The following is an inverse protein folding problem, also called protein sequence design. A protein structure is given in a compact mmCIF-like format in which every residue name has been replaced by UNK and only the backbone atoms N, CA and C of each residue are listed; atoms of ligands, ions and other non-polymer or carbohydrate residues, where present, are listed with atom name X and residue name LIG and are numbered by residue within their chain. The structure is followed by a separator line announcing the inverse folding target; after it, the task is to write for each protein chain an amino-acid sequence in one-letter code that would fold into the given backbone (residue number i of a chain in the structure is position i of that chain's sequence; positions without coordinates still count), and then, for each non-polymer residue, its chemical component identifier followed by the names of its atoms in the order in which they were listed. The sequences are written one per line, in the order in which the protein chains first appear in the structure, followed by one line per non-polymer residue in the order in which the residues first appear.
data_IF_562564897832
#
_entry.id   IF_562564897832
#
_cell.length_a   1.000
_cell.length_b   1.000
_cell.length_c   1.000
_cell.angle_alpha   90.00
_cell.angle_beta   90.00
_cell.angle_gamma   90.00
#
_symmetry.space_group_name_H-M   'P 1'
#
loop_
_entity.id
_entity.type
_entity.pdbx_description
1 polymer ?
#
# COMPACT_ATOMS: atom_id res chain seq x y z
N UNK A 1 26.96 -25.72 -7.56
CA UNK A 1 26.31 -25.93 -8.74
C UNK A 1 25.64 -24.71 -9.22
N UNK A 2 26.38 -24.03 -10.15
CA UNK A 2 26.13 -23.08 -10.76
C UNK A 2 25.15 -23.38 -11.52
N UNK A 3 23.80 -22.73 -11.51
CA UNK A 3 22.71 -22.67 -12.40
C UNK A 3 22.61 -21.18 -13.12
N UNK A 4 22.88 -22.02 -14.51
CA UNK A 4 22.69 -20.50 -15.24
C UNK A 4 21.23 -19.87 -15.59
N UNK A 5 21.26 -19.19 -15.19
CA UNK A 5 19.75 -18.36 -15.67
C UNK A 5 19.05 -18.51 -16.48
N UNK A 6 17.54 -19.52 -16.30
CA UNK A 6 16.59 -19.70 -17.54
C UNK A 6 16.59 -19.02 -18.33
N UNK A 7 16.55 -17.69 -17.90
CA UNK A 7 16.16 -16.63 -19.03
C UNK A 7 17.08 -15.74 -19.33
N UNK A 8 17.70 -15.52 -20.41
CA UNK A 8 18.22 -14.04 -20.50
C UNK A 8 18.35 -12.77 -21.55
N UNK A 9 18.25 -12.25 -20.93
CA UNK A 9 17.80 -10.49 -22.05
C UNK A 9 18.58 -10.38 -23.08
N UNK A 10 18.37 -10.31 -24.43
CA UNK A 10 19.38 -10.46 -25.02
C UNK A 10 19.24 -8.79 -25.38
N UNK A 11 18.85 -7.71 -24.80
CA UNK A 11 18.82 -6.25 -25.11
C UNK A 11 18.89 -6.19 -23.38
N UNK A 12 20.44 -5.94 -23.31
CA UNK A 12 20.92 -5.51 -21.99
C UNK A 12 20.10 -4.14 -21.12
N UNK A 13 19.46 -3.21 -22.24
CA UNK A 13 18.72 -1.71 -21.72
C UNK A 13 17.48 -2.58 -21.30
N UNK A 14 16.66 -3.67 -21.66
CA UNK A 14 15.76 -4.24 -21.32
C UNK A 14 16.03 -4.60 -19.82
N UNK A 15 17.13 -5.29 -19.66
CA UNK A 15 18.04 -6.36 -18.81
C UNK A 15 18.14 -4.45 -17.02
N UNK A 16 18.33 -3.42 -17.32
CA UNK A 16 18.59 -2.46 -16.70
C UNK A 16 17.11 -2.17 -16.51
N UNK A 17 16.30 -2.33 -17.19
CA UNK A 17 14.45 -1.76 -16.89
C UNK A 17 14.17 -0.84 -17.20
N UNK A 18 13.29 0.04 -17.47
CA UNK A 18 12.90 1.38 -17.82
C UNK A 18 11.61 1.74 -16.94
N UNK A 19 11.70 3.26 -16.74
CA UNK A 19 10.89 4.20 -16.10
C UNK A 19 9.62 4.65 -16.81
N UNK A 20 8.30 4.12 -16.22
CA UNK A 20 6.98 4.24 -16.87
C UNK A 20 6.61 5.93 -16.75
N UNK A 21 6.49 6.88 -17.70
CA UNK A 21 5.78 8.24 -16.59
C UNK A 21 4.12 8.18 -17.53
N UNK A 22 3.41 8.58 -16.68
CA UNK A 22 1.97 9.22 -17.28
C UNK A 22 1.98 10.05 -18.22
N UNK A 23 1.17 9.81 -19.10
CA UNK A 23 1.14 11.01 -19.75
C UNK A 23 0.16 12.35 -19.11
N UNK A 24 -0.68 11.95 -18.35
CA UNK A 24 -1.02 13.11 -17.27
C UNK A 24 -0.02 13.76 -16.99
N UNK A 25 1.14 13.36 -16.26
CA UNK A 25 1.90 14.15 -15.62
C UNK A 25 2.95 14.98 -17.16
N UNK A 26 3.33 14.45 -18.11
CA UNK A 26 3.81 14.83 -18.92
C UNK A 26 3.19 16.13 -19.89
N UNK A 27 1.73 16.08 -19.81
CA UNK A 27 1.08 17.25 -20.72
C UNK A 27 0.10 17.79 -19.15
N UNK A 28 -0.49 17.16 -18.61
CA UNK A 28 -1.64 17.86 -17.45
C UNK A 28 -0.41 18.72 -16.13
N UNK A 29 0.66 19.23 -16.56
CA UNK A 29 1.47 19.77 -15.76
C UNK A 29 2.51 21.09 -16.55
N UNK A 30 2.01 21.89 -17.29
CA UNK A 30 2.50 22.84 -17.82
C UNK A 30 3.64 24.12 -17.07
N UNK A 31 3.46 24.38 -16.24
CA UNK A 31 4.17 24.70 -14.92
C UNK A 31 5.33 23.95 -14.38
N UNK A 32 5.71 22.62 -15.11
CA UNK A 32 6.61 21.98 -15.01
C UNK A 32 7.28 22.15 -15.93
N UNK A 33 8.58 22.48 -16.03
CA UNK A 33 10.10 22.68 -17.05
C UNK A 33 10.41 20.92 -17.43
N UNK A 34 10.77 20.94 -18.65
CA UNK A 34 11.53 19.53 -18.72
C UNK A 34 12.12 18.73 -17.63
N UNK A 35 12.69 19.62 -17.23
CA UNK A 35 13.97 19.52 -16.36
C UNK A 35 13.61 18.75 -14.94
N UNK A 36 12.53 19.53 -14.71
CA UNK A 36 11.67 18.71 -13.36
C UNK A 36 10.61 17.50 -13.90
N UNK A 37 10.55 17.40 -14.95
CA UNK A 37 9.46 16.01 -15.38
C UNK A 37 10.92 15.25 -15.34
N UNK A 38 12.04 15.28 -15.98
CA UNK A 38 13.15 13.87 -15.88
C UNK A 38 13.28 13.94 -14.77
N UNK A 39 13.47 15.22 -13.59
CA UNK A 39 14.03 14.34 -12.55
C UNK A 39 13.10 14.04 -11.42
N UNK A 40 11.78 13.84 -11.65
CA UNK A 40 10.53 13.62 -11.43
C UNK A 40 10.56 11.66 -11.99
N UNK A 41 10.96 11.70 -13.44
CA UNK A 41 11.36 9.83 -14.30
C UNK A 41 12.73 9.59 -13.24
N UNK A 42 13.79 9.77 -12.32
CA UNK A 42 14.68 9.65 -12.47
C UNK A 42 14.45 9.16 -11.34
N UNK A 43 13.69 10.12 -9.80
CA UNK A 43 13.49 9.55 -8.63
C UNK A 43 12.09 8.53 -8.76
N UNK A 44 11.40 8.19 -10.15
CA UNK A 44 10.73 7.33 -9.43
C UNK A 44 11.27 5.63 -9.71
N UNK A 45 12.91 5.73 -10.95
CA UNK A 45 13.06 4.74 -11.51
C UNK A 45 13.81 4.41 -9.88
N UNK A 46 14.02 5.02 -8.90
CA UNK A 46 14.81 4.28 -8.02
C UNK A 46 13.74 3.96 -7.05
N UNK A 47 12.41 4.49 -6.79
CA UNK A 47 11.16 3.82 -6.23
C UNK A 47 11.17 2.54 -6.48
N UNK A 48 11.56 2.08 -7.62
CA UNK A 48 10.76 0.36 -8.30
C UNK A 48 12.12 -0.59 -8.02
N UNK A 49 13.07 -0.36 -7.64
CA UNK A 49 14.56 -1.04 -7.89
C UNK A 49 14.46 -1.47 -6.53
N UNK A 50 14.30 -1.14 -5.18
CA UNK A 50 13.83 -1.54 -3.58
C UNK A 50 13.12 -0.92 -3.12
N UNK A 51 12.15 -1.27 -2.32
CA UNK A 51 11.39 -0.17 -1.20
C UNK A 51 12.33 0.08 0.09
N UNK A 52 13.61 -0.21 -0.03
CA UNK A 52 14.67 0.28 0.92
C UNK A 52 15.88 1.58 0.07
N UNK A 53 15.28 1.74 -1.22
CA UNK A 53 15.99 2.72 -1.85
C UNK A 53 16.21 4.04 -0.88
N UNK A 54 17.43 4.39 0.13
CA UNK A 54 17.59 5.84 0.27
C UNK A 54 18.25 6.63 -0.52
N UNK A 55 17.69 7.59 -1.72
CA UNK A 55 18.07 8.35 -2.51
C UNK A 55 18.15 9.92 -1.69
N UNK A 56 19.47 10.03 -1.74
CA UNK A 56 19.86 11.24 -1.57
C UNK A 56 20.00 12.72 -2.52
N UNK A 57 19.99 13.68 -2.56
CA UNK A 57 19.75 15.08 -3.48
C UNK A 57 21.37 14.66 -4.75
N UNK A 58 22.07 14.38 -3.53
CA UNK A 58 23.61 14.14 -4.55
C UNK A 58 23.55 12.82 -5.49
N UNK A 59 22.86 11.96 -5.24
CA UNK A 59 22.58 10.58 -5.99
C UNK A 59 21.74 10.73 -7.12
N UNK A 60 20.36 12.09 -7.16
CA UNK A 60 19.72 12.39 -8.38
C UNK A 60 20.45 13.50 -8.84
N UNK A 61 21.03 13.96 -8.79
CA UNK A 61 22.28 15.16 -9.21
C UNK A 61 23.43 14.29 -10.08
N UNK A 62 23.74 13.51 -9.58
CA UNK A 62 25.21 12.52 -10.46
C UNK A 62 24.25 11.59 -11.26
N UNK A 63 22.55 11.09 -10.75
CA UNK A 63 21.86 10.46 -11.81
C UNK A 63 21.35 11.63 -13.24
N UNK A 64 20.84 12.91 -12.65
CA UNK A 64 20.81 13.37 -13.93
C UNK A 64 21.98 14.46 -14.39
N UNK A 65 23.18 13.86 -14.31
CA UNK A 65 24.07 15.24 -14.34
C UNK A 65 24.26 16.69 -14.28
N UNK A 66 23.69 17.02 -13.08
CA UNK A 66 23.38 18.19 -12.89
C UNK A 66 23.70 18.32 -11.48
N UNK A 67 23.59 19.87 -10.85
CA UNK A 67 23.81 20.55 -9.67
C UNK A 67 22.97 19.94 -8.86
N UNK A 68 23.19 19.46 -7.29
CA UNK A 68 22.72 19.47 -6.56
C UNK A 68 21.52 20.37 -6.05
N UNK A 69 22.05 21.67 -6.44
CA UNK A 69 21.16 23.06 -6.36
C UNK A 69 19.73 23.18 -7.42
N UNK A 70 20.22 22.23 -8.33
CA UNK A 70 19.45 22.34 -9.67
C UNK A 70 18.70 21.25 -9.45
N UNK A 71 18.44 19.64 -8.68
CA UNK A 71 17.57 19.14 -8.35
C UNK A 71 16.99 20.02 -6.78
N UNK A 72 17.55 20.03 -5.88
CA UNK A 72 16.64 20.56 -4.98
C UNK A 72 15.42 21.88 -5.70
N UNK A 73 16.14 22.24 -6.09
CA UNK A 73 14.92 23.31 -6.78
C UNK A 73 14.22 22.44 -7.46
N UNK A 74 14.06 21.49 -8.55
CA UNK A 74 12.96 20.69 -9.31
C UNK A 74 11.97 19.86 -8.10
N UNK A 75 12.98 19.45 -6.89
CA UNK A 75 12.27 18.47 -6.09
C UNK A 75 11.34 19.96 -5.32
N UNK A 76 12.05 20.63 -5.19
CA UNK A 76 10.87 22.18 -4.72
C UNK A 76 9.47 22.43 -5.03
N UNK A 77 10.14 22.50 -6.87
CA UNK A 77 8.66 22.48 -7.60
C UNK A 77 7.68 21.45 -7.83
N UNK A 78 7.95 20.18 -7.44
CA UNK A 78 7.32 18.93 -7.66
C UNK A 78 6.39 18.93 -6.63
N UNK A 79 7.08 19.09 -4.92
CA UNK A 79 6.31 19.30 -4.03
C UNK A 79 5.14 20.68 -4.27
N UNK A 80 5.31 21.78 -4.76
CA UNK A 80 4.45 22.32 -4.85
C UNK A 80 3.52 22.06 -5.45
N UNK A 81 3.49 21.37 -6.58
CA UNK A 81 3.08 20.58 -7.51
C UNK A 81 2.19 19.59 -7.10
N UNK A 82 2.10 19.51 -6.02
CA UNK A 82 1.96 17.63 -5.27
C UNK A 82 2.02 16.72 -5.89
N UNK A 83 3.12 16.35 -6.64
CA UNK A 83 3.46 15.44 -7.11
C UNK A 83 4.64 14.40 -6.04
N UNK A 84 5.32 15.53 -5.22
CA UNK A 84 6.44 14.75 -4.08
C UNK A 84 6.16 15.24 -2.75
N UNK A 85 5.92 14.46 -2.05
CA UNK A 85 6.16 14.85 -0.38
C UNK A 85 7.39 14.08 0.07
N UNK A 86 7.96 14.77 0.95
CA UNK A 86 9.21 14.93 1.99
C UNK A 86 9.17 14.26 3.33
N UNK A 87 9.34 13.75 3.76
CA UNK A 87 9.62 13.24 5.14
C UNK A 87 11.05 13.37 5.96
N UNK A 88 10.93 14.27 6.43
CA UNK A 88 12.79 14.76 6.88
C UNK A 88 12.90 13.37 8.19
N UNK A 89 14.18 13.11 8.62
CA UNK A 89 14.56 11.85 9.45
C UNK A 89 15.39 12.40 10.17
N UNK A 90 15.31 13.68 10.44
CA UNK A 90 16.33 14.52 11.27
C UNK A 90 17.83 14.85 10.86
N UNK A 91 18.79 15.44 11.52
CA UNK A 91 19.89 15.74 11.14
C UNK A 91 20.91 14.88 10.73
N UNK A 92 21.78 14.87 9.37
CA UNK A 92 22.48 13.74 8.93
C UNK A 92 21.90 12.65 8.59
N UNK A 93 20.20 12.51 8.59
CA UNK A 93 19.79 11.63 7.77
C UNK A 93 19.55 11.33 6.65
N UNK A 94 19.53 10.79 5.65
CA UNK A 94 18.72 11.58 4.34
C UNK A 94 17.17 11.13 3.94
N UNK A 95 16.86 12.45 3.39
CA UNK A 95 15.06 12.79 3.42
C UNK A 95 14.53 10.88 2.88
N UNK A 96 13.51 11.41 3.15
CA UNK A 96 12.39 10.26 2.66
C UNK A 96 11.42 10.83 1.06
N UNK A 97 11.46 10.70 0.64
CA UNK A 97 10.90 11.11 -0.94
C UNK A 97 9.53 10.32 -1.13
N UNK A 98 8.66 10.83 -1.07
CA UNK A 98 7.42 10.03 -1.57
C UNK A 98 6.38 10.75 -2.80
N UNK A 99 6.45 9.40 -3.67
CA UNK A 99 5.66 10.00 -4.91
C UNK A 99 4.18 9.81 -4.55
N UNK A 100 3.23 11.19 -5.00
CA UNK A 100 2.25 11.04 -4.49
C UNK A 100 1.40 10.55 -6.06
N UNK A 101 0.02 10.30 -5.45
CA UNK A 101 -0.89 9.89 -6.95
C UNK A 101 -1.35 12.06 -7.39
N UNK A 102 -1.33 12.02 -8.72
CA UNK A 102 -1.97 13.08 -9.11
C UNK A 102 -3.22 13.76 -8.73
N UNK A 103 -3.34 15.36 -8.48
CA UNK A 103 -3.91 15.56 -7.67
C UNK A 103 -5.47 15.52 -8.66
N UNK A 104 -6.83 15.14 -7.82
CA UNK A 104 -8.08 14.35 -8.95
C UNK A 104 -7.96 15.79 -9.51
N UNK A 105 -8.06 17.02 -9.30
CA UNK A 105 -8.48 18.09 -10.04
C UNK A 105 -7.47 18.79 -11.19
N UNK A 106 -6.24 17.79 -10.87
CA UNK A 106 -5.84 17.95 -12.04
C UNK A 106 -5.51 17.37 -13.16
N UNK A 107 -5.91 16.16 -12.83
CA UNK A 107 -6.56 14.51 -13.33
C UNK A 107 -7.81 14.97 -14.35
N UNK A 108 -8.60 15.67 -13.80
CA UNK A 108 -9.71 15.92 -14.50
C UNK A 108 -9.90 17.05 -15.52
N UNK A 109 -8.74 17.98 -15.27
CA UNK A 109 -8.61 19.37 -16.32
C UNK A 109 -7.57 18.39 -17.36
N UNK A 110 -6.55 17.36 -17.28
CA UNK A 110 -6.24 16.51 -18.31
C UNK A 110 -7.17 15.81 -18.97
N UNK A 111 -8.18 14.95 -18.11
CA UNK A 111 -8.14 14.47 -18.77
C UNK A 111 -9.96 14.95 -20.23
N UNK A 112 -9.88 16.33 -19.57
CA UNK A 112 -11.27 17.37 -20.00
C UNK A 112 -10.71 17.43 -21.62
N UNK A 113 -9.08 18.00 -21.46
CA UNK A 113 -8.59 18.63 -22.52
C UNK A 113 -7.90 17.87 -23.37
N UNK A 114 -7.37 16.43 -22.84
CA UNK A 114 -6.77 15.57 -23.89
C UNK A 114 -7.75 14.52 -24.51
N UNK A 115 -8.41 14.20 -23.46
CA UNK A 115 -9.45 12.76 -23.72
C UNK A 115 -10.98 13.02 -23.03
N UNK A 116 -11.43 14.03 -23.96
CA UNK A 116 -12.76 14.37 -23.56
C UNK A 116 -13.73 13.28 -23.45
N UNK A 117 -13.31 12.39 -24.49
CA UNK A 117 -14.74 10.73 -24.42
C UNK A 117 -14.37 10.46 -23.39
N UNK A 118 -13.73 10.33 -22.53
CA UNK A 118 -13.39 9.07 -21.33
C UNK A 118 -14.39 9.97 -20.11
N UNK A 119 -14.90 9.57 -19.76
CA UNK A 119 -16.05 9.77 -18.87
C UNK A 119 -15.26 9.76 -17.27
N UNK A 120 -15.03 10.06 -16.64
CA UNK A 120 -14.77 9.84 -15.21
C UNK A 120 -15.72 9.66 -14.77
N UNK A 121 -16.35 8.52 -13.57
CA UNK A 121 -17.21 8.63 -12.72
C UNK A 121 -16.73 9.65 -12.00
N UNK A 122 -17.47 10.42 -11.92
CA UNK A 122 -17.42 11.85 -10.74
C UNK A 122 -18.53 10.66 -9.32
N UNK A 123 -17.10 10.22 -8.74
CA UNK A 123 -17.63 9.52 -7.06
C UNK A 123 -17.70 11.05 -6.48
N UNK A 124 -19.05 10.17 -6.11
CA UNK A 124 -19.97 11.07 -5.08
C UNK A 124 -19.34 12.13 -4.07
N UNK A 125 -18.31 13.38 -4.48
CA UNK A 125 -18.04 13.95 -3.36
C UNK A 125 -18.97 15.60 -3.40
N UNK A 126 -20.17 15.47 -4.29
CA UNK A 126 -21.19 16.45 -4.24
C UNK A 126 -22.58 16.39 -3.52
N UNK A 127 -22.48 15.04 -2.60
CA UNK A 127 -23.97 15.09 -2.09
C UNK A 127 -24.66 16.17 -1.20
N UNK A 128 -23.65 17.49 -1.28
CA UNK A 128 -24.48 18.58 -0.09
C UNK A 128 -23.97 19.72 -0.89
N UNK A 129 -24.85 19.95 -2.06
CA UNK A 129 -25.27 21.45 -2.39
C UNK A 129 -26.19 20.88 -3.62
N UNK A 130 -27.43 21.38 -3.74
CA UNK A 130 -28.54 21.51 -5.04
C UNK A 130 -29.08 20.16 -5.36
N UNK A 131 -30.01 20.04 -4.65
CA UNK A 131 -31.22 19.37 -5.17
C UNK A 131 -32.70 20.38 -4.64
N UNK A 132 -32.78 21.21 -5.09
CA UNK A 132 -34.39 21.54 -4.58
C UNK A 132 -34.23 22.68 -6.18
N UNK A 133 -34.78 21.90 -6.84
CA UNK A 133 -35.73 22.98 -8.04
C UNK A 133 -35.80 21.63 -9.53
N UNK A 134 -36.78 21.49 -10.02
CA UNK A 134 -37.53 20.81 -11.30
C UNK A 134 -37.41 19.58 -11.48
N UNK A 135 -39.06 18.99 -11.25
CA UNK A 135 -40.20 18.32 -12.00
C UNK A 135 -40.15 18.71 -13.28
N UNK A 136 -40.71 17.43 -13.84
CA UNK A 136 -41.12 17.89 -14.97
C UNK A 136 -40.54 17.46 -16.70
N UNK A 137 -40.33 16.59 -16.84
CA UNK A 137 -41.02 15.52 -18.13
C UNK A 137 -40.11 14.66 -19.02
N UNK A 138 -41.29 13.43 -18.90
CA UNK A 138 -40.96 12.28 -20.11
C UNK A 138 -40.85 12.68 -21.24
N UNK A 139 -40.42 12.72 -22.53
CA UNK A 139 -41.25 11.11 -23.14
C UNK A 139 -40.21 10.36 -23.56
N UNK A 140 -40.53 9.32 -23.74
CA UNK A 140 -40.43 8.27 -24.82
C UNK A 140 -40.13 8.69 -25.87
N UNK A 141 -39.18 7.71 -26.07
CA UNK A 141 -38.72 7.39 -27.72
C UNK A 141 -38.30 6.15 -27.66
N UNK A 142 -39.16 5.23 -28.38
CA UNK A 142 -38.88 4.03 -29.28
C UNK A 142 -38.28 3.96 -30.85
N UNK A 143 -37.09 3.08 -30.97
CA UNK A 143 -36.95 2.67 -31.83
C UNK A 143 -35.63 1.68 -31.62
N UNK A 144 -35.41 0.54 -31.90
CA UNK A 144 -35.48 -0.31 -33.19
C UNK A 144 -33.93 -0.81 -33.40
N UNK A 145 -33.79 -2.26 -33.41
CA UNK A 145 -32.76 -3.27 -33.94
C UNK A 145 -32.14 -1.82 -35.10
N UNK A 146 -31.08 -2.21 -35.45
CA UNK A 146 -30.17 -3.24 -36.28
C UNK A 146 -28.72 -3.70 -36.15
N UNK A 147 -29.05 -4.59 -35.91
CA UNK A 147 -27.06 -5.99 -35.98
C UNK A 147 -26.62 -6.19 -37.63
N UNK A 148 -25.38 -5.30 -37.66
CA UNK A 148 -24.05 -5.38 -38.77
C UNK A 148 -23.24 -5.37 -38.28
N UNK A 149 -22.68 -7.29 -37.99
CA UNK A 149 -21.71 -7.37 -38.20
C UNK A 149 -20.92 -6.67 -39.36
N UNK A 150 -19.36 -6.24 -39.78
CA UNK A 150 -18.58 -6.39 -40.63
C UNK A 150 -17.35 -6.92 -40.51
N UNK A 151 -16.73 -7.98 -40.32
CA UNK A 151 -15.99 -8.67 -40.73
C UNK A 151 -15.04 -8.09 -41.61
N UNK A 152 -13.71 -7.86 -41.57
CA UNK A 152 -12.69 -7.36 -42.66
C UNK A 152 -11.31 -7.37 -42.37
N UNK A 153 -10.75 -8.89 -42.29
CA UNK A 153 -9.42 -9.42 -42.25
C UNK A 153 -8.96 -8.98 -43.53
N UNK A 154 -7.83 -8.19 -43.63
CA UNK A 154 -6.46 -8.21 -44.58
C UNK A 154 -5.24 -8.38 -44.20
N UNK A 155 -4.41 -9.32 -44.30
CA UNK A 155 -2.70 -9.41 -43.82
C UNK A 155 -1.80 -8.62 -44.64
N UNK A 156 -0.83 -8.36 -44.09
CA UNK A 156 0.01 -8.10 -44.72
C UNK A 156 1.62 -8.48 -44.02
N UNK A 157 2.18 -9.65 -44.94
CA UNK A 157 3.25 -9.95 -44.51
C UNK A 157 4.38 -9.20 -45.08
N UNK A 158 5.90 -8.95 -45.17
CA UNK A 158 6.87 -8.30 -45.62
C UNK A 158 8.00 -8.69 -44.77
N UNK A 159 8.60 -9.90 -45.35
CA UNK A 159 9.99 -9.79 -44.74
C UNK A 159 11.40 -9.15 -45.34
N UNK A 160 12.39 -9.57 -45.19
CA UNK A 160 13.74 -8.96 -45.23
C UNK A 160 14.41 -7.22 -44.26
N UNK A 161 15.48 -7.32 -44.43
CA UNK A 161 16.47 -8.41 -44.59
C UNK A 161 17.29 -7.60 -43.15
N UNK A 162 18.53 -7.81 -42.57
CA UNK A 162 19.47 -7.52 -42.49
C UNK A 162 20.64 -7.39 -43.65
N UNK A 163 21.81 -6.41 -43.65
CA UNK A 163 22.99 -7.20 -43.06
C UNK A 163 23.71 -5.95 -41.94
N UNK A 164 24.99 -6.52 -41.95
CA UNK A 164 26.85 -6.21 -41.65
C UNK A 164 26.57 -4.70 -40.08
N UNK A 165 27.31 -5.16 -39.10
CA UNK A 165 28.19 -5.31 -38.71
C UNK A 165 29.55 -4.69 -39.94
N UNK A 166 29.90 -3.65 -38.56
CA UNK A 166 31.10 -2.84 -38.74
C UNK A 166 31.77 -2.90 -37.22
N UNK A 167 33.18 -2.86 -37.30
CA UNK A 167 34.08 -3.36 -36.22
C UNK A 167 35.00 -2.01 -36.42
N UNK A 168 34.85 -1.66 -35.03
CA UNK A 168 35.85 -0.24 -34.71
C UNK A 168 36.61 -0.17 -33.56
N UNK A 169 37.23 -1.42 -32.79
CA UNK A 169 38.48 -0.67 -32.64
C UNK A 169 38.72 0.65 -31.55
N UNK A 170 39.74 0.54 -30.70
CA UNK A 170 40.68 1.13 -30.08
C UNK A 170 39.20 2.34 -28.82
N UNK A 171 40.29 2.28 -27.53
CA UNK A 171 41.59 2.37 -27.02
C UNK A 171 41.71 2.63 -25.56
N UNK A 172 42.49 1.83 -25.11
CA UNK A 172 43.08 1.63 -23.54
C UNK A 172 44.34 2.89 -23.63
N UNK A 173 43.61 3.85 -22.20
CA UNK A 173 43.98 4.86 -21.40
C UNK A 173 43.84 4.54 -19.73
N UNK A 174 45.02 4.65 -19.63
CA UNK A 174 45.38 4.35 -18.25
C UNK A 174 45.78 5.77 -18.14
N UNK A 175 45.04 6.14 -16.61
CA UNK A 175 45.98 6.95 -15.81
C UNK A 175 45.50 6.39 -14.39
N UNK A 176 46.65 6.99 -13.61
CA UNK A 176 46.93 6.55 -12.03
C UNK A 176 46.41 7.98 -11.48
N UNK A 177 45.84 7.43 -10.35
CA UNK A 177 46.23 8.85 -8.98
C UNK A 177 46.14 8.31 -7.71
N UNK A 178 47.44 7.69 -6.82
CA UNK A 178 47.26 7.88 -5.66
C UNK A 178 46.87 9.27 -4.73
N UNK A 179 46.69 8.60 -3.72
CA UNK A 179 47.12 9.27 -2.89
C UNK A 179 46.52 10.95 -2.13
N UNK A 180 46.64 10.57 -0.34
CA UNK A 180 46.65 11.72 0.10
C UNK A 180 45.12 12.10 1.03
N UNK A 181 45.13 12.18 2.00
CA UNK A 181 44.20 12.52 3.31
C UNK A 181 43.64 11.82 4.52
N UNK A 182 44.80 11.13 5.07
CA UNK A 182 44.37 10.63 6.64
C UNK A 182 44.71 11.98 7.46
N UNK A 183 43.81 12.57 7.94
CA UNK A 183 43.48 13.21 9.44
C UNK A 183 42.02 13.36 10.23
N UNK A 184 42.39 13.74 11.72
CA UNK A 184 41.26 13.74 12.53
C UNK A 184 40.73 12.68 13.32
N UNK A 185 41.07 12.09 14.55
CA UNK A 185 41.78 13.61 15.49
C UNK A 185 40.76 13.05 16.76
N UNK A 186 41.64 13.16 17.88
CA UNK A 186 40.99 12.64 19.73
C UNK A 186 39.25 13.25 19.42
N UNK A 187 38.66 12.54 20.33
CA UNK A 187 38.04 13.24 21.81
C UNK A 187 37.04 13.07 22.21
N UNK A 188 37.58 11.66 23.35
CA UNK A 188 36.88 11.92 24.24
C UNK A 188 35.22 11.68 25.14
N UNK A 189 35.37 10.23 25.75
CA UNK A 189 34.88 10.24 27.01
C UNK A 189 33.67 11.08 27.55
N UNK A 190 32.62 10.49 27.71
CA UNK A 190 31.99 10.65 29.12
C UNK A 190 30.49 9.92 29.46
N UNK A 191 30.23 8.74 30.15
CA UNK A 191 30.13 8.70 31.74
C UNK A 191 28.93 9.37 31.89
N UNK A 192 27.76 7.89 32.08
CA UNK A 192 27.23 7.78 33.52
C UNK A 192 25.68 8.43 33.63
N UNK A 193 24.97 7.17 33.93
CA UNK A 193 23.37 7.80 35.03
C UNK A 193 22.57 6.72 34.75
N UNK A 194 23.12 5.50 35.65
CA UNK A 194 22.11 4.52 35.75
C UNK A 194 20.88 5.02 36.68
N UNK A 195 19.66 5.48 36.98
CA UNK A 195 18.93 4.77 37.94
C UNK A 195 17.79 4.37 37.52
N UNK A 196 17.12 3.11 37.99
CA UNK A 196 15.98 2.66 37.85
C UNK A 196 15.69 1.74 38.91
N UNK A 197 14.47 2.68 39.85
CA UNK A 197 13.74 2.33 41.12
C UNK A 197 13.13 1.12 40.90
N UNK A 198 12.85 -0.41 41.51
CA UNK A 198 12.02 -1.33 40.92
C UNK A 198 10.46 -1.21 41.83
N UNK A 199 9.66 -0.63 41.80
CA UNK A 199 8.01 -0.64 42.32
C UNK A 199 7.50 -1.97 42.07
N UNK A 200 7.52 -2.82 43.27
CA UNK A 200 6.10 -3.52 42.91
C UNK A 200 4.71 -3.20 42.87
N UNK A 201 3.76 -3.85 42.53
CA UNK A 201 2.54 -3.85 42.62
C UNK A 201 1.94 -5.01 42.47
N UNK A 202 1.10 -5.25 43.63
CA UNK A 202 0.23 -5.81 44.22
C UNK A 202 -1.12 -6.19 43.05
N UNK A 203 -1.34 -8.06 43.10
CA UNK A 203 -2.32 -7.69 41.88
C UNK A 203 -3.68 -7.83 43.00
N UNK A 204 -4.78 -7.44 42.65
CA UNK A 204 -6.19 -7.40 43.27
C UNK A 204 -6.69 -7.79 41.72
N UNK A 205 -7.55 -8.85 41.93
CA UNK A 205 -8.18 -9.66 41.23
C UNK A 205 -9.59 -8.76 41.03
N UNK A 206 -10.06 -8.36 39.99
CA UNK A 206 -11.30 -7.50 40.03
C UNK A 206 -11.59 -7.91 38.35
N UNK A 207 -12.65 -9.12 38.40
CA UNK A 207 -12.79 -9.48 36.80
C UNK A 207 -14.09 -8.50 36.89
N UNK A 208 -13.88 -7.73 35.63
CA UNK A 208 -14.40 -7.12 34.79
C UNK A 208 -15.18 -8.12 34.43
N UNK A 209 -16.80 -8.05 34.19
CA UNK A 209 -17.91 -8.86 33.29
C UNK A 209 -17.84 -7.90 32.22
N UNK A 210 -17.33 -7.73 31.19
CA UNK A 210 -18.03 -6.78 30.04
C UNK A 210 -19.15 -6.40 30.19
N UNK A 211 -19.97 -5.18 29.90
CA UNK A 211 -20.99 -4.87 29.51
C UNK A 211 -21.46 -5.97 27.77
N UNK A 212 -21.94 -7.29 28.43
CA UNK A 212 -22.21 -7.78 26.70
C UNK A 212 -23.47 -6.96 26.33
N UNK A 213 -23.08 -6.81 25.20
CA UNK A 213 -23.49 -5.05 24.83
C UNK A 213 -25.39 -5.98 24.71
N UNK A 214 -26.13 -5.08 25.37
CA UNK A 214 -27.42 -5.73 25.33
C UNK A 214 -28.03 -5.71 24.48
N UNK A 215 -28.47 -6.78 23.64
CA UNK A 215 -29.14 -6.50 22.46
C UNK A 215 -30.60 -6.23 22.74
N UNK A 216 -31.25 -5.66 23.14
CA UNK A 216 -32.30 -4.96 23.64
C UNK A 216 -33.72 -5.43 22.21
N UNK A 217 -34.06 -6.91 23.60
CA UNK A 217 -35.14 -7.41 22.32
C UNK A 217 -36.32 -6.69 22.33
N UNK A 218 -36.84 -6.73 21.24
CA UNK A 218 -38.14 -6.29 20.55
C UNK A 218 -38.55 -4.79 21.42
N UNK A 219 -39.11 -4.25 20.27
CA UNK A 219 -39.18 -3.23 19.47
C UNK A 219 -38.92 -2.18 19.06
N UNK A 220 -39.37 -1.97 17.37
CA UNK A 220 -39.38 -1.08 16.13
C UNK A 220 -37.89 -0.96 15.73
N UNK A 221 -37.80 -1.43 14.40
CA UNK A 221 -37.08 -1.83 13.60
C UNK A 221 -36.54 0.21 13.19
N UNK A 222 -35.72 1.20 13.35
CA UNK A 222 -34.92 1.72 13.13
C UNK A 222 -33.73 2.19 13.82
N UNK A 223 -32.46 1.82 13.05
CA UNK A 223 -31.20 2.35 12.79
C UNK A 223 -30.93 3.42 14.10
N UNK A 224 -30.20 2.39 14.76
CA UNK A 224 -29.11 2.89 15.66
C UNK A 224 -28.10 1.97 16.01
N UNK A 225 -26.85 1.85 14.85
CA UNK A 225 -26.01 1.17 15.29
C UNK A 225 -24.83 2.24 14.56
N UNK A 226 -24.76 2.96 15.97
CA UNK A 226 -23.67 4.43 15.53
C UNK A 226 -22.47 4.47 16.33
N UNK A 227 -22.74 3.33 17.15
CA UNK A 227 -21.53 3.32 18.35
C UNK A 227 -19.99 2.86 17.84
N UNK A 228 -20.39 1.65 16.72
CA UNK A 228 -19.82 1.00 15.54
C UNK A 228 -18.85 1.66 14.55
N UNK A 229 -19.04 3.16 14.30
CA UNK A 229 -18.82 3.35 12.76
C UNK A 229 -17.51 4.45 13.36
N UNK A 230 -17.38 4.83 14.36
CA UNK A 230 -16.30 5.85 15.41
C UNK A 230 -15.35 4.13 15.44
N UNK A 231 -14.08 4.98 14.89
CA UNK A 231 -13.21 4.05 15.11
C UNK A 231 -12.14 4.56 16.80
N UNK A 232 -12.19 6.01 16.87
CA UNK A 232 -11.82 6.26 18.18
C UNK A 232 -12.38 5.59 19.40
N UNK A 233 -13.90 5.36 19.44
CA UNK A 233 -14.60 4.59 20.43
C UNK A 233 -13.75 2.74 19.97
N UNK A 234 -14.33 2.47 19.20
CA UNK A 234 -13.57 1.05 19.19
C UNK A 234 -12.74 0.73 19.72
N UNK A 235 -11.43 1.11 19.13
CA UNK A 235 -9.84 1.37 19.56
C UNK A 235 -9.86 1.36 21.01
N UNK A 236 -10.69 2.30 21.35
CA UNK A 236 -10.93 2.49 23.31
C UNK A 236 -11.16 0.63 23.47
N UNK A 237 -12.33 0.15 22.99
CA UNK A 237 -12.82 -0.71 23.51
C UNK A 237 -11.89 -1.81 23.40
N UNK A 238 -11.27 -1.83 22.52
CA UNK A 238 -9.89 -2.90 22.14
C UNK A 238 -8.74 -3.07 23.20
N UNK A 239 -8.37 -1.50 23.55
CA UNK A 239 -7.41 -1.02 24.51
C UNK A 239 -7.88 -1.48 25.94
N UNK A 240 -9.38 -1.72 26.12
CA UNK A 240 -9.55 -2.18 27.49
C UNK A 240 -9.86 -3.48 27.46
N UNK A 241 -10.35 -3.63 26.63
CA UNK A 241 -10.73 -5.55 26.20
C UNK A 241 -9.46 -6.33 26.31
N UNK A 242 -8.13 -6.08 25.89
CA UNK A 242 -6.56 -5.93 25.82
C UNK A 242 -5.63 -6.19 27.13
N UNK A 243 -6.46 -5.18 27.92
CA UNK A 243 -5.88 -4.70 29.22
C UNK A 243 -4.96 -3.97 28.58
N UNK A 244 -4.21 -3.11 27.77
CA UNK A 244 -3.62 -1.59 27.09
C UNK A 244 -3.91 -0.79 27.02
N UNK A 245 -4.82 0.36 27.51
CA UNK A 245 -4.59 1.36 27.79
C UNK A 245 -3.98 2.19 27.46
N UNK A 246 -2.56 2.31 27.66
CA UNK A 246 -1.19 2.80 26.70
C UNK A 246 -0.94 2.92 25.30
N UNK A 247 -1.69 1.40 24.48
CA UNK A 247 -1.68 1.20 22.89
C UNK A 247 -2.83 1.52 22.53
N UNK A 248 -3.74 2.47 23.17
CA UNK A 248 -4.76 2.98 22.41
C UNK A 248 -4.86 3.89 21.26
N UNK A 249 -3.59 4.66 21.20
CA UNK A 249 -3.21 5.80 19.99
C UNK A 249 -2.86 4.94 19.41
N UNK A 250 -1.96 3.83 19.21
CA UNK A 250 -1.51 3.26 18.19
C UNK A 250 -2.44 2.22 17.57
N UNK A 251 -3.02 1.71 18.45
CA UNK A 251 -4.53 0.77 17.97
C UNK A 251 -5.46 1.76 17.02
N UNK A 252 -5.54 3.04 17.58
CA UNK A 252 -6.90 3.52 16.76
C UNK A 252 -6.04 4.32 15.11
N UNK A 253 -4.47 4.61 15.46
CA UNK A 253 -3.65 5.00 14.28
C UNK A 253 -3.88 3.65 13.20
N UNK A 254 -3.71 2.43 13.73
CA UNK A 254 -3.46 0.83 12.52
C UNK A 254 -5.06 1.24 12.06
N UNK A 255 -6.43 1.22 13.04
CA UNK A 255 -7.94 0.85 12.64
C UNK A 255 -8.34 1.95 11.67
N UNK A 256 -7.46 3.21 11.82
CA UNK A 256 -8.17 4.25 10.67
C UNK A 256 -7.91 3.85 9.30
N UNK A 257 -6.96 2.60 9.41
CA UNK A 257 -6.93 2.12 7.70
C UNK A 257 -7.92 0.71 7.36
N UNK A 258 -8.62 0.59 8.04
CA UNK A 258 -9.40 -0.01 7.87
C UNK A 258 -11.05 -0.03 7.95
N UNK A 259 -12.04 -1.36 7.65
CA UNK A 259 -13.60 -0.89 7.60
C UNK A 259 -14.00 -0.95 9.12
N UNK A 260 -14.24 0.15 9.90
CA UNK A 260 -14.78 -0.48 11.48
C UNK A 260 -15.99 -1.33 11.57
N UNK A 261 -16.61 -2.00 10.47
CA UNK A 261 -17.45 -2.99 10.64
C UNK A 261 -16.46 -4.51 10.48
N UNK A 262 -15.66 -4.63 9.93
CA UNK A 262 -14.33 -5.50 9.75
C UNK A 262 -13.73 -5.47 11.20
N UNK A 263 -13.38 -4.61 11.68
CA UNK A 263 -12.63 -4.12 12.78
C UNK A 263 -13.40 -5.09 13.92
N UNK A 264 -14.69 -4.31 13.95
CA UNK A 264 -15.61 -5.18 14.79
C UNK A 264 -15.83 -6.30 14.98
N UNK A 265 -15.79 -6.97 13.93
CA UNK A 265 -15.74 -8.89 13.66
C UNK A 265 -14.83 -9.20 13.81
N UNK A 266 -13.40 -8.65 13.68
CA UNK A 266 -12.50 -9.52 14.08
C UNK A 266 -11.75 -9.08 15.39
N UNK A 267 -12.40 -8.44 16.17
CA UNK A 267 -12.79 -7.85 18.30
C UNK A 267 -13.45 -9.20 18.61
N UNK A 268 -14.41 -9.74 18.08
CA UNK A 268 -15.72 -10.34 18.13
C UNK A 268 -14.69 -11.94 18.34
N UNK A 269 -14.26 -12.42 16.86
CA UNK A 269 -13.81 -13.26 16.71
C UNK A 269 -12.40 -13.56 17.71
N UNK A 270 -12.02 -12.59 18.20
CA UNK A 270 -10.38 -12.82 18.81
C UNK A 270 -10.92 -13.21 20.52
N UNK A 271 -12.10 -12.28 20.93
CA UNK A 271 -12.45 -12.11 21.96
C UNK A 271 -13.37 -13.78 22.55
N UNK A 272 -14.43 -14.16 21.11
CA UNK A 272 -14.42 -15.80 21.57
C UNK A 272 -13.28 -16.96 21.79
N UNK A 273 -12.40 -16.43 21.24
CA UNK A 273 -11.28 -17.63 20.95
C UNK A 273 -10.08 -17.08 22.50
N UNK A 274 -10.36 -16.14 22.66
CA UNK A 274 -9.56 -15.60 24.30
C UNK A 274 -10.11 -16.23 25.71
N UNK A 275 -11.79 -16.29 25.36
CA UNK A 275 -12.73 -16.74 26.46
C UNK A 275 -12.88 -18.06 26.40
N UNK A 276 -12.55 -19.03 24.88
CA UNK A 276 -12.48 -20.83 25.05
C UNK A 276 -11.59 -20.71 25.57
N UNK A 277 -10.32 -20.35 25.35
CA UNK A 277 -8.98 -20.52 26.55
C UNK A 277 -8.39 -21.88 25.70
N UNK A 278 -8.55 -22.26 24.12
CA UNK A 278 -8.17 -23.70 23.48
C UNK A 278 -6.53 -23.18 23.39
N UNK A 279 -6.41 -22.47 23.30
CA UNK A 279 -4.85 -21.39 22.90
C UNK A 279 -3.89 -20.19 23.58
N UNK A 280 -2.94 -20.60 23.69
CA UNK A 280 -1.89 -18.88 24.62
C UNK A 280 -1.98 -18.34 23.79
N UNK A 281 -2.53 -17.16 23.41
CA UNK A 281 -2.17 -15.97 22.88
C UNK A 281 -1.62 -15.05 22.81
N UNK A 282 -0.17 -15.46 23.13
CA UNK A 282 1.07 -14.58 23.45
C UNK A 282 0.62 -13.31 23.16
N UNK A 283 0.42 -12.40 22.28
CA UNK A 283 0.41 -10.82 22.42
C UNK A 283 -1.25 -10.94 21.46
N UNK A 284 -2.41 -10.82 22.19
CA UNK A 284 -3.00 -10.46 21.71
C UNK A 284 -3.65 -9.24 20.69
N UNK A 285 -2.95 -8.26 20.73
CA UNK A 285 -3.15 -7.12 19.99
C UNK A 285 -2.57 -7.30 18.57
N UNK A 286 -1.35 -7.85 18.66
CA UNK A 286 -0.76 -8.27 17.37
C UNK A 286 -1.68 -9.26 16.76
N UNK A 287 -2.14 -10.46 17.31
CA UNK A 287 -3.31 -11.43 16.84
C UNK A 287 -4.48 -10.57 16.22
N UNK A 288 -5.15 -9.95 16.96
CA UNK A 288 -5.87 -9.26 16.57
C UNK A 288 -5.53 -8.16 15.07
N UNK A 289 -4.59 -7.40 14.93
CA UNK A 289 -4.26 -6.75 13.79
C UNK A 289 -3.81 -7.96 12.46
N UNK A 290 -3.82 -8.64 12.74
CA UNK A 290 -3.50 -10.24 12.01
C UNK A 290 -4.87 -10.31 11.60
N UNK A 291 -5.92 -10.69 12.20
CA UNK A 291 -7.39 -11.01 11.61
C UNK A 291 -7.72 -9.97 10.94
N UNK A 292 -7.62 -8.80 11.68
CA UNK A 292 -8.31 -7.58 11.22
C UNK A 292 -8.12 -7.40 9.40
N UNK A 293 -6.17 -7.62 9.51
CA UNK A 293 -5.49 -7.37 7.92
C UNK A 293 -6.16 -8.56 7.27
N UNK A 294 -6.39 -9.57 7.52
CA UNK A 294 -6.64 -11.01 6.39
C UNK A 294 -8.47 -10.47 6.20
N UNK A 295 -9.33 -10.37 6.92
CA UNK A 295 -10.80 -10.02 7.10
C UNK A 295 -11.01 -8.86 6.01
N UNK A 296 -10.20 -8.07 6.07
CA UNK A 296 -9.98 -6.94 5.32
C UNK A 296 -9.92 -7.30 3.81
N UNK A 297 -8.51 -7.83 3.60
CA UNK A 297 -8.23 -8.55 2.26
C UNK A 297 -9.07 -9.38 1.88
N UNK A 298 -10.01 -10.15 2.30
CA UNK A 298 -10.70 -11.22 1.88
C UNK A 298 -12.09 -10.22 1.59
N UNK A 299 -12.35 -9.42 2.30
CA UNK A 299 -13.50 -8.64 1.79
C UNK A 299 -13.23 -7.58 0.59
N UNK A 300 -11.93 -7.35 0.48
CA UNK A 300 -11.54 -6.27 -0.72
C UNK A 300 -11.82 -7.16 -2.29
N UNK A 301 -11.10 -8.32 -2.15
CA UNK A 301 -11.17 -9.49 -3.14
C UNK A 301 -12.67 -9.97 -2.86
N UNK A 302 -13.50 -9.76 -2.51
CA UNK A 302 -14.97 -10.21 -2.46
C UNK A 302 -15.70 -9.67 -3.18
N UNK A 303 -15.37 -7.98 -3.11
CA UNK A 303 -15.93 -6.95 -3.80
C UNK A 303 -15.30 -6.43 -5.56
N UNK A 304 -14.24 -8.20 -5.78
CA UNK A 304 -14.11 -7.57 -7.52
C UNK A 304 -14.67 -8.45 -8.34
N UNK A 305 -15.20 -9.19 -8.09
CA UNK A 305 -15.70 -10.23 -9.02
C UNK A 305 -16.41 -11.40 -8.07
N UNK A 306 -17.93 -11.28 -7.99
CA UNK A 306 -19.10 -12.06 -7.02
C UNK A 306 -19.01 -13.48 -7.94
N UNK A 307 -18.30 -14.00 -8.92
CA UNK A 307 -18.46 -14.81 -9.66
C UNK A 307 -16.58 -16.02 -9.99
N UNK A 308 -16.35 -14.95 -9.28
CA UNK A 308 -14.99 -16.14 -9.36
C UNK A 308 -14.13 -16.63 -8.14
N UNK A 309 -14.05 -17.99 -8.29
CA UNK A 309 -13.29 -19.17 -7.96
C UNK A 309 -13.29 -18.79 -6.21
N UNK A 310 -13.83 -20.01 -5.73
CA UNK A 310 -13.05 -20.36 -4.07
C UNK A 310 -11.74 -20.73 -4.22
N UNK A 311 -10.85 -21.00 -5.77
CA UNK A 311 -9.67 -21.16 -5.90
C UNK A 311 -9.24 -19.65 -5.78
N UNK A 312 -9.73 -18.53 -6.05
CA UNK A 312 -9.13 -17.14 -5.77
C UNK A 312 -9.28 -17.11 -3.95
N UNK A 313 -10.02 -17.22 -3.75
CA UNK A 313 -9.84 -17.31 -2.04
C UNK A 313 -9.17 -18.10 -1.33
N UNK A 314 -8.99 -19.28 -2.11
CA UNK A 314 -7.76 -20.28 -1.23
C UNK A 314 -6.73 -19.37 -1.37
N UNK A 315 -6.25 -19.34 -2.85
CA UNK A 315 -4.84 -18.81 -3.08
C UNK A 315 -4.79 -17.97 -2.35
N UNK A 316 -5.49 -16.69 -2.17
CA UNK A 316 -5.62 -15.85 -0.97
C UNK A 316 -4.95 -15.91 0.39
N UNK A 317 -5.60 -17.39 0.98
CA UNK A 317 -5.23 -17.66 1.79
C UNK A 317 -3.89 -18.52 1.86
N UNK A 318 -3.94 -19.17 1.03
CA UNK A 318 -2.30 -19.53 0.98
C UNK A 318 -1.11 -18.69 1.37
N UNK A 319 -1.59 -17.55 0.26
CA UNK A 319 -0.37 -16.35 0.62
C UNK A 319 -0.34 -15.76 2.16
N UNK A 320 -1.40 -15.82 2.90
CA UNK A 320 -1.19 -15.24 3.84
C UNK A 320 -1.26 -16.18 4.90
N UNK A 321 -1.05 -17.36 4.84
CA UNK A 321 -0.75 -18.23 5.76
C UNK A 321 0.93 -18.51 5.81
N UNK A 322 1.29 -18.36 4.23
CA UNK A 322 2.81 -18.34 4.37
C UNK A 322 3.64 -16.90 4.80
N UNK A 323 2.75 -15.72 4.68
CA UNK A 323 3.39 -14.58 5.30
C UNK A 323 2.97 -14.85 7.02
N UNK A 324 2.22 -15.44 7.55
CA UNK A 324 1.98 -15.46 9.08
C UNK A 324 3.37 -16.35 9.52
N UNK A 325 3.29 -17.38 8.61
CA UNK A 325 4.37 -18.31 9.35
C UNK A 325 5.62 -17.91 9.43
N UNK A 326 5.80 -17.04 9.13
CA UNK A 326 7.34 -15.98 9.40
C UNK A 326 7.27 -15.29 10.80
N UNK A 327 5.89 -15.11 11.30
CA UNK A 327 5.95 -14.12 12.38
C UNK A 327 5.59 -15.28 14.22
N UNK A 328 4.41 -16.25 13.11
CA UNK A 328 3.56 -16.93 13.81
C UNK A 328 3.96 -18.42 14.27
N UNK A 329 3.64 -19.33 15.13
CA UNK A 329 3.83 -20.59 15.15
C UNK A 329 3.05 -21.38 14.58
N UNK A 330 2.80 -22.43 13.43
CA UNK A 330 1.62 -23.15 12.92
C UNK A 330 0.57 -23.23 13.55
N UNK A 331 0.11 -23.26 15.14
CA UNK A 331 -0.81 -23.34 15.80
C UNK A 331 -1.73 -22.20 15.36
N UNK A 332 -0.85 -20.81 15.79
CA UNK A 332 -1.34 -19.72 15.96
C UNK A 332 -1.52 -19.40 14.49
N UNK A 333 -0.91 -19.69 13.63
CA UNK A 333 -1.14 -19.58 11.77
C UNK A 333 -2.70 -20.22 11.21
N UNK A 334 -3.08 -21.75 11.96
CA UNK A 334 -4.72 -22.07 12.05
C UNK A 334 -5.39 -21.33 12.37
N UNK A 335 -5.28 -21.14 13.52
CA UNK A 335 -6.27 -20.44 14.44
C UNK A 335 -7.00 -19.00 13.59
N UNK A 336 -5.72 -17.99 13.10
CA UNK A 336 -5.94 -17.21 12.42
C UNK A 336 -6.55 -16.99 11.24
N UNK A 337 -6.41 -18.29 11.00
CA UNK A 337 -7.11 -18.95 9.08
C UNK A 337 -8.31 -19.20 9.54
N UNK A 338 -8.59 -19.89 11.17
CA UNK A 338 -9.78 -21.03 11.46
C UNK A 338 -10.99 -19.24 12.24
N UNK A 339 -10.47 -17.98 12.68
CA UNK A 339 -11.29 -16.86 12.89
C UNK A 339 -11.72 -15.72 11.55
N UNK A 340 -11.04 -16.03 10.62
CA UNK A 340 -10.76 -15.36 10.03
C UNK A 340 -11.98 -15.46 8.81
N UNK A 341 -12.24 -17.04 8.27
CA UNK A 341 -12.69 -17.25 7.32
C UNK A 341 -13.66 -18.38 8.32
N UNK A 342 -13.98 -18.66 9.49
CA UNK A 342 -15.25 -19.41 10.08
C UNK A 342 -15.36 -20.62 9.70
N UNK A 343 -14.08 -21.68 9.45
CA UNK A 343 -14.05 -22.72 8.65
C UNK A 343 -12.48 -24.07 9.27
N UNK A 344 -12.86 -24.57 10.12
CA UNK A 344 -11.50 -25.22 10.51
C UNK A 344 -11.44 -26.37 9.46
N UNK A 345 -12.31 -26.72 8.49
CA UNK A 345 -11.36 -27.62 7.15
C UNK A 345 -10.98 -26.65 6.34
N UNK A 346 -11.60 -25.47 6.02
CA UNK A 346 -10.34 -24.38 5.22
C UNK A 346 -8.87 -24.59 5.73
N UNK A 347 -9.08 -23.82 6.88
CA UNK A 347 -7.99 -23.83 7.47
C UNK A 347 -6.89 -24.79 7.51
N UNK A 348 -7.46 -26.08 8.04
CA UNK A 348 -6.41 -27.59 7.88
C UNK A 348 -6.21 -27.55 6.27
N UNK A 349 -7.15 -27.59 5.37
CA UNK A 349 -6.59 -28.07 3.79
C UNK A 349 -5.58 -26.92 3.74
N UNK A 350 -5.49 -25.58 3.99
CA UNK A 350 -4.41 -24.77 3.78
C UNK A 350 -3.13 -25.03 4.35
N UNK A 351 -3.49 -25.05 5.93
CA UNK A 351 -2.40 -25.90 6.31
C UNK A 351 -1.53 -26.78 6.28
N UNK A 352 -2.16 -27.84 5.40
CA UNK A 352 -1.60 -28.83 5.04
C UNK A 352 -0.88 -28.78 3.77
N UNK A 353 -1.58 -28.03 2.75
CA UNK A 353 -0.91 -27.60 1.65
C UNK A 353 0.49 -26.23 1.80
N UNK A 354 0.86 -26.23 2.83
CA UNK A 354 2.06 -25.12 2.76
C UNK A 354 2.90 -25.70 3.46
N UNK A 355 2.25 -27.16 4.65
CA UNK A 355 3.27 -27.78 5.40
C UNK A 355 4.51 -28.74 4.51
#
# INVERSE_FOLDING_TARGET
MDREPLVQYEDLEQATGFTQISNAILRGYPELSDGEKVTYAVLKSFAYVSPETFVGEETLARARSCTVSTISRHLTKLIDVGLVRVRRRGQGKTNIWMITRIPREKLVEYLHEWRPNLKVRASTLSASQTAQTSTLQDPQIKTSQDSQIRNSQNPQAKTSANPQAEEEESEEYVDENEGRGTRLGNGSSSSGGNFSTTSQSHASDTYVHLPRIVENSASSAGEFSTIVENVEILAGVVAEYFEVPKQRRNIEGYLKQYDAKIAARALDAVADRLESGDEEIRNPVAYFYAVVRIMQAERDAAATDREQDEQERRLVAINWAHTLRREWPPGQVRAILVDTYRSEEFADEIMQEIG
#
